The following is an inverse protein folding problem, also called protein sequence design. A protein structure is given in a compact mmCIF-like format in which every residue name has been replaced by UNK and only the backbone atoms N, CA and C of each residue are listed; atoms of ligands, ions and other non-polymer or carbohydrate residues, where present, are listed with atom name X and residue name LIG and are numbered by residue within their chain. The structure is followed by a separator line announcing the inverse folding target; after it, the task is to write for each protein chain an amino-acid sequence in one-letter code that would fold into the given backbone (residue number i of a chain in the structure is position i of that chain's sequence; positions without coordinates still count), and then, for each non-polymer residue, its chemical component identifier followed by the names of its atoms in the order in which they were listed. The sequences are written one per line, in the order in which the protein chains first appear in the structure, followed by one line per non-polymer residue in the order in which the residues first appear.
data_IF_218350285290
#
_entry.id   IF_218350285290
#
_cell.length_a   1.000
_cell.length_b   1.000
_cell.length_c   1.000
_cell.angle_alpha   90.00
_cell.angle_beta   90.00
_cell.angle_gamma   90.00
#
_symmetry.space_group_name_H-M   'P 1'
#
loop_
_entity.id
_entity.type
_entity.pdbx_description
1 polymer ?
#
# COMPACT_ATOMS: atom_id res chain seq x y z
N UNK A 1 67.68 -55.89 20.10
CA UNK A 1 66.50 -55.68 20.34
C UNK A 1 66.26 -54.62 20.55
N UNK A 2 65.21 -54.10 19.90
CA UNK A 2 65.05 -52.17 19.59
C UNK A 2 63.20 -52.79 19.85
N UNK A 3 62.85 -51.31 20.76
CA UNK A 3 61.54 -51.44 20.84
C UNK A 3 60.74 -50.63 19.72
N UNK A 4 59.79 -50.65 19.32
CA UNK A 4 58.75 -49.65 18.54
C UNK A 4 58.07 -49.10 19.54
N UNK A 5 58.07 -47.37 19.65
CA UNK A 5 57.02 -47.27 20.14
C UNK A 5 56.22 -46.13 18.94
N UNK A 6 54.58 -46.72 19.16
CA UNK A 6 53.38 -46.20 18.67
C UNK A 6 53.25 -45.23 19.25
N UNK A 7 53.23 -44.47 18.01
CA UNK A 7 52.82 -42.85 17.99
C UNK A 7 51.31 -42.45 18.31
N UNK A 8 50.55 -42.28 18.97
CA UNK A 8 48.94 -42.22 19.19
C UNK A 8 48.90 -40.70 18.48
N UNK A 9 47.91 -41.09 17.34
CA UNK A 9 47.58 -39.50 16.80
C UNK A 9 46.33 -38.61 17.61
N UNK A 10 45.97 -38.00 18.09
CA UNK A 10 45.11 -37.34 18.34
C UNK A 10 44.57 -36.72 17.59
N UNK A 11 43.59 -37.28 16.45
CA UNK A 11 42.51 -36.34 15.78
C UNK A 11 41.86 -35.43 16.61
N UNK A 12 42.00 -34.25 16.82
CA UNK A 12 40.94 -33.26 17.34
C UNK A 12 40.06 -33.05 16.40
N UNK A 13 38.70 -33.52 16.52
CA UNK A 13 37.57 -33.08 15.41
C UNK A 13 37.17 -31.59 16.24
N UNK A 14 37.57 -30.75 15.62
CA UNK A 14 37.04 -29.24 15.93
C UNK A 14 35.82 -29.27 15.39
N UNK A 15 34.31 -29.18 15.98
CA UNK A 15 32.93 -29.11 15.98
C UNK A 15 33.10 -27.44 15.52
N UNK A 16 32.95 -27.39 13.93
CA UNK A 16 32.30 -25.99 13.43
C UNK A 16 30.62 -26.02 14.11
N UNK A 17 30.78 -25.20 15.38
CA UNK A 17 29.30 -24.73 15.71
C UNK A 17 29.00 -23.99 14.65
N UNK A 18 28.20 -24.29 13.63
CA UNK A 18 27.46 -22.83 13.00
C UNK A 18 26.43 -22.31 14.16
N UNK A 19 26.87 -21.17 14.67
CA UNK A 19 26.11 -19.98 15.14
C UNK A 19 24.76 -19.73 14.22
N UNK A 20 23.76 -20.15 14.04
CA UNK A 20 22.84 -19.09 12.95
C UNK A 20 22.34 -17.95 13.65
N UNK A 21 22.93 -16.85 13.97
CA UNK A 21 22.36 -15.63 14.46
C UNK A 21 21.12 -15.66 14.17
N UNK A 22 20.05 -15.98 14.98
CA UNK A 22 18.95 -15.51 15.04
C UNK A 22 18.63 -13.91 14.43
N UNK A 23 18.34 -13.50 13.30
CA UNK A 23 18.35 -11.96 12.87
C UNK A 23 17.29 -11.64 13.97
N UNK A 24 17.23 -10.27 14.73
CA UNK A 24 16.24 -9.95 15.44
C UNK A 24 14.91 -9.53 14.42
N UNK A 25 13.65 -9.45 15.33
CA UNK A 25 12.89 -8.63 14.57
C UNK A 25 13.13 -6.97 14.39
N UNK A 26 14.28 -6.71 15.04
CA UNK A 26 13.99 -5.05 14.20
C UNK A 26 14.65 -4.96 13.50
N UNK A 27 15.67 -6.05 13.25
CA UNK A 27 16.68 -5.97 12.18
C UNK A 27 15.92 -6.10 10.49
N UNK A 28 14.75 -7.45 10.93
CA UNK A 28 14.07 -7.63 9.58
C UNK A 28 12.79 -6.66 9.24
N UNK A 29 12.53 -5.71 10.14
CA UNK A 29 11.71 -5.00 9.62
C UNK A 29 12.23 -3.83 9.29
N UNK A 30 13.44 -3.51 9.54
CA UNK A 30 14.35 -2.36 8.77
C UNK A 30 15.29 -2.83 7.76
N UNK A 31 15.33 -4.39 7.26
CA UNK A 31 16.20 -5.13 6.16
C UNK A 31 15.74 -4.00 4.87
N UNK A 32 16.96 -3.81 4.29
CA UNK A 32 16.81 -3.43 2.69
C UNK A 32 16.59 -4.00 1.65
N UNK A 33 16.80 -5.15 2.46
CA UNK A 33 16.35 -6.48 0.93
C UNK A 33 15.18 -7.06 1.24
N UNK A 34 14.51 -7.85 -0.52
CA UNK A 34 13.31 -8.53 -0.17
C UNK A 34 13.52 -9.79 0.63
N UNK A 35 14.36 -10.45 0.33
CA UNK A 35 15.09 -11.72 0.87
C UNK A 35 15.16 -11.42 2.68
N UNK A 36 15.32 -10.39 2.72
CA UNK A 36 15.50 -10.36 4.54
C UNK A 36 14.33 -10.01 4.73
N UNK A 37 13.67 -8.72 4.29
CA UNK A 37 12.37 -8.91 4.93
C UNK A 37 11.56 -9.77 4.98
N UNK A 38 11.85 -9.95 3.75
CA UNK A 38 10.35 -11.20 3.29
C UNK A 38 9.80 -12.26 4.55
N UNK A 39 11.24 -12.28 5.38
CA UNK A 39 11.76 -13.26 6.07
C UNK A 39 10.55 -13.45 7.78
N UNK A 40 10.05 -12.13 7.84
CA UNK A 40 8.90 -11.92 8.66
C UNK A 40 7.47 -12.98 8.11
N UNK A 41 7.40 -13.05 7.10
CA UNK A 41 6.13 -13.87 6.31
C UNK A 41 6.32 -15.17 6.49
N UNK A 42 5.34 -16.03 6.16
CA UNK A 42 5.09 -17.75 5.94
C UNK A 42 5.97 -17.81 4.70
N UNK A 43 6.98 -18.89 4.86
CA UNK A 43 7.95 -19.07 3.52
C UNK A 43 7.55 -19.27 2.13
N UNK A 44 5.82 -19.99 2.22
CA UNK A 44 4.89 -20.18 1.05
C UNK A 44 4.76 -18.19 0.47
N UNK A 45 4.34 -17.94 0.98
CA UNK A 45 4.61 -16.27 0.84
C UNK A 45 5.56 -15.59 0.59
N UNK A 46 6.44 -15.43 1.23
CA UNK A 46 7.50 -15.11 0.73
C UNK A 46 8.25 -15.58 -0.76
N UNK A 47 7.82 -16.56 -1.02
CA UNK A 47 8.66 -17.15 -2.11
C UNK A 47 7.20 -16.28 -3.85
N UNK A 48 5.93 -15.64 -3.03
CA UNK A 48 5.29 -14.83 -3.87
C UNK A 48 5.89 -13.26 -4.10
N UNK A 49 6.67 -13.05 -3.27
CA UNK A 49 7.20 -11.35 -3.03
C UNK A 49 7.38 -10.69 -4.49
N UNK A 50 8.27 -11.64 -5.11
CA UNK A 50 9.18 -11.04 -6.53
C UNK A 50 7.62 -10.73 -7.28
N UNK A 51 6.61 -11.14 -7.42
CA UNK A 51 5.70 -11.26 -8.42
C UNK A 51 4.77 -10.71 -8.21
N UNK A 52 3.81 -10.71 -6.64
CA UNK A 52 2.71 -9.90 -6.00
C UNK A 52 3.13 -8.67 -5.21
N UNK A 53 4.44 -9.04 -4.69
CA UNK A 53 4.69 -7.57 -3.73
C UNK A 53 5.79 -6.43 -4.09
N UNK A 54 4.99 -5.18 -3.69
CA UNK A 54 6.22 -4.07 -4.03
C UNK A 54 8.07 -4.40 -3.23
N UNK A 55 8.76 -4.24 -3.67
CA UNK A 55 9.96 -4.22 -3.11
C UNK A 55 10.08 -3.22 -2.31
N UNK A 56 11.05 -3.86 -1.43
CA UNK A 56 11.22 -2.55 0.01
C UNK A 56 11.79 -1.84 -0.64
N UNK A 57 12.56 -1.62 -1.09
CA UNK A 57 13.13 -0.05 -1.92
C UNK A 57 12.05 0.98 -2.56
N UNK A 58 11.57 0.35 -3.01
CA UNK A 58 9.60 0.77 -3.83
C UNK A 58 8.60 1.34 -2.99
N UNK A 59 8.66 0.53 -1.86
CA UNK A 59 7.44 0.75 -0.30
C UNK A 59 8.31 1.55 0.23
N UNK A 60 9.28 1.66 -0.02
CA UNK A 60 10.36 3.21 1.45
C UNK A 60 9.71 4.22 0.33
N UNK A 61 10.25 4.42 -1.15
CA UNK A 61 9.87 5.45 -1.74
C UNK A 61 8.58 6.17 -1.83
N UNK A 62 7.72 4.97 -1.61
CA UNK A 62 6.19 5.56 -2.26
C UNK A 62 5.67 6.11 -0.52
N UNK A 63 6.13 5.48 0.52
CA UNK A 63 5.64 5.78 1.48
C UNK A 63 6.23 7.18 2.40
N UNK A 64 7.49 7.80 2.06
CA UNK A 64 8.39 9.18 2.07
C UNK A 64 7.42 9.96 1.09
N UNK A 65 6.89 9.66 -0.06
CA UNK A 65 6.44 10.59 -0.88
C UNK A 65 4.95 10.75 -0.81
N UNK A 66 4.34 9.68 0.14
CA UNK A 66 2.87 10.01 0.95
C UNK A 66 2.57 10.58 1.93
N UNK A 67 3.71 10.44 3.05
CA UNK A 67 3.42 10.57 4.49
C UNK A 67 5.00 12.25 4.26
N UNK A 68 3.37 13.26 4.04
CA UNK A 68 3.92 14.62 4.05
C UNK A 68 4.34 15.24 5.18
N UNK A 69 3.48 14.65 6.30
CA UNK A 69 3.74 15.43 7.86
C UNK A 69 3.13 13.95 8.62
N UNK A 70 3.47 14.38 9.99
CA UNK A 70 3.53 13.19 10.80
C UNK A 70 2.20 13.28 11.18
N UNK A 71 1.66 11.84 10.95
CA UNK A 71 0.08 11.42 11.45
C UNK A 71 -0.80 11.01 10.17
N UNK A 72 -0.20 11.52 8.95
CA UNK A 72 -0.84 11.30 7.71
C UNK A 72 -1.77 9.82 7.47
N UNK A 73 -2.50 9.44 6.95
CA UNK A 73 -3.88 8.59 7.24
C UNK A 73 -2.94 7.83 5.84
N UNK A 74 -2.94 6.90 5.33
CA UNK A 74 -2.74 6.05 4.22
C UNK A 74 -3.51 4.73 3.89
N UNK A 75 -4.12 4.50 2.95
CA UNK A 75 -4.68 3.58 2.79
C UNK A 75 -3.36 2.65 1.25
N UNK A 76 -3.72 1.62 2.06
CA UNK A 76 -2.72 0.80 1.25
C UNK A 76 -4.14 -0.70 0.25
N UNK A 77 -4.49 -0.30 -0.93
CA UNK A 77 -5.57 -0.79 -1.71
C UNK A 77 -5.06 -2.26 -2.16
N UNK A 78 -5.60 -3.16 -1.66
CA UNK A 78 -4.97 -4.65 -2.44
C UNK A 78 -3.97 -4.89 -1.36
N UNK A 79 -3.40 -4.53 -0.06
CA UNK A 79 -2.13 -4.75 0.58
C UNK A 79 -1.69 -6.24 0.55
N UNK A 80 -2.27 -7.14 0.14
CA UNK A 80 -1.77 -8.92 0.71
C UNK A 80 -1.57 -9.13 1.79
N UNK A 81 -0.42 -9.53 1.70
CA UNK A 81 0.42 -9.71 3.67
C UNK A 81 0.56 -8.38 4.23
N UNK A 82 0.54 -7.39 3.74
CA UNK A 82 1.18 -6.05 4.75
C UNK A 82 2.08 -5.70 4.13
N UNK A 83 2.81 -6.20 3.47
CA UNK A 83 4.36 -5.10 3.00
C UNK A 83 4.40 -4.00 2.98
N UNK A 84 3.65 -3.24 2.44
CA UNK A 84 4.10 -1.82 2.15
C UNK A 84 3.26 -0.85 3.56
N UNK A 85 2.27 -1.56 3.87
CA UNK A 85 1.79 -1.07 5.55
C UNK A 85 2.94 -1.14 6.80
N UNK A 86 3.75 -2.21 6.51
CA UNK A 86 4.52 -2.30 7.78
C UNK A 86 5.62 -1.94 7.70
N UNK A 87 6.69 -1.64 6.30
CA UNK A 87 7.88 -0.52 6.07
C UNK A 87 7.24 0.95 5.86
N UNK A 88 6.25 1.17 6.04
CA UNK A 88 5.63 2.33 5.48
C UNK A 88 6.01 2.96 6.96
N UNK A 89 5.09 2.27 8.20
CA UNK A 89 5.38 2.27 9.59
C UNK A 89 6.36 2.55 10.43
N UNK A 90 7.03 2.02 9.57
CA UNK A 90 8.63 1.52 10.29
C UNK A 90 9.69 2.16 9.64
N UNK A 91 8.96 3.40 8.43
CA UNK A 91 10.03 4.02 7.67
C UNK A 91 9.51 5.72 8.51
N UNK A 92 8.23 5.74 8.04
CA UNK A 92 7.45 7.59 8.02
C UNK A 92 6.85 7.60 9.91
N UNK A 93 6.87 8.40 10.03
CA UNK A 93 5.59 8.26 10.83
C UNK A 93 4.09 8.74 10.36
N UNK A 94 3.54 8.33 9.44
CA UNK A 94 2.40 8.06 8.87
C UNK A 94 1.99 7.04 9.84
N UNK A 95 0.23 6.99 9.18
CA UNK A 95 -0.92 5.67 9.76
C UNK A 95 -1.27 5.22 8.98
N UNK A 96 -0.93 3.82 8.59
CA UNK A 96 -1.10 3.02 6.88
C UNK A 96 -2.03 2.29 7.33
N UNK A 97 -3.36 1.95 7.05
CA UNK A 97 -4.25 1.19 6.71
C UNK A 97 -4.32 -0.13 5.23
N UNK A 98 -4.33 -0.71 5.44
CA UNK A 98 -4.43 -2.11 4.45
C UNK A 98 -5.85 -2.39 4.07
N UNK A 99 -6.07 -2.87 3.27
CA UNK A 99 -7.26 -3.40 2.75
C UNK A 99 -7.21 -4.67 2.52
N UNK A 100 -7.65 -6.07 2.31
CA UNK A 100 -7.81 -6.86 1.60
C UNK A 100 -8.88 -8.03 1.69
N UNK A 101 -9.25 -8.17 0.48
CA UNK A 101 -9.85 -9.65 0.08
C UNK A 101 -10.11 -10.39 0.65
N UNK A 102 -8.74 -10.86 -0.26
CA UNK A 102 -8.44 -12.63 0.86
C UNK A 102 -8.47 -12.26 2.15
N UNK A 103 -9.40 -13.40 2.46
CA UNK A 103 -8.88 -13.69 3.96
C UNK A 103 -7.91 -14.31 4.68
N UNK A 104 -6.91 -15.36 4.09
CA UNK A 104 -5.89 -15.37 4.27
C UNK A 104 -4.70 -14.78 4.32
N UNK A 105 -4.50 -13.80 3.49
CA UNK A 105 -4.14 -12.55 3.08
C UNK A 105 -4.16 -11.66 4.33
N UNK A 106 -4.92 -11.27 4.36
CA UNK A 106 -5.44 -10.26 5.58
C UNK A 106 -4.95 -10.42 6.77
N UNK A 107 -5.42 -12.27 7.26
CA UNK A 107 -4.99 -13.07 8.64
C UNK A 107 -3.37 -12.71 8.93
N UNK A 108 -2.93 -13.16 7.86
CA UNK A 108 -1.24 -12.81 7.83
C UNK A 108 -0.59 -11.84 7.81
N UNK A 109 -1.27 -10.68 7.41
CA UNK A 109 -1.00 -9.09 7.82
C UNK A 109 -1.16 -8.69 9.02
N UNK A 110 -2.08 -9.30 9.77
CA UNK A 110 -2.73 -8.82 10.89
C UNK A 110 -2.00 -9.47 11.75
N UNK A 111 -1.50 -11.07 11.98
CA UNK A 111 -0.27 -11.50 12.73
C UNK A 111 0.88 -11.16 12.53
N UNK A 112 1.37 -10.85 11.39
CA UNK A 112 2.61 -9.93 11.04
C UNK A 112 3.09 -8.51 11.88
N UNK A 113 1.46 -7.76 11.84
CA UNK A 113 1.23 -6.54 12.48
C UNK A 113 2.11 -6.99 14.09
N UNK A 114 0.88 -7.92 14.34
CA UNK A 114 0.43 -8.39 15.81
C UNK A 114 1.94 -8.84 16.72
N UNK A 115 2.75 -9.77 16.11
CA UNK A 115 3.97 -10.53 16.06
C UNK A 115 5.34 -9.94 16.25
N UNK A 116 5.07 -8.98 15.51
CA UNK A 116 6.24 -7.68 15.48
C UNK A 116 6.32 -6.61 16.17
N UNK A 117 4.81 -6.25 16.39
CA UNK A 117 4.27 -4.89 17.66
C UNK A 117 4.48 -3.94 16.20
N UNK A 118 3.89 -4.18 15.54
CA UNK A 118 4.15 -2.50 14.14
C UNK A 118 3.13 -1.56 14.55
N UNK A 119 3.62 -0.68 14.77
CA UNK A 119 3.25 0.34 15.36
C UNK A 119 2.12 0.95 14.23
N UNK A 120 1.14 1.96 14.32
CA UNK A 120 0.39 2.71 13.51
C UNK A 120 0.27 1.58 12.10
N UNK A 121 -0.03 0.71 12.24
CA UNK A 121 -0.43 -0.53 11.50
C UNK A 121 -2.04 -1.04 11.42
N UNK A 122 -2.86 -1.01 10.80
CA UNK A 122 -4.41 -1.45 10.43
C UNK A 122 -4.25 -2.48 9.45
N UNK A 123 -5.10 -3.41 9.37
CA UNK A 123 -5.63 -4.63 8.41
C UNK A 123 -6.51 -4.98 8.27
N UNK A 124 -7.42 -4.37 7.08
CA UNK A 124 -8.90 -4.52 7.45
C UNK A 124 -9.47 -6.23 6.02
N UNK A 125 -9.61 -6.63 6.61
CA UNK A 125 -10.10 -8.17 5.64
C UNK A 125 -11.61 -7.43 5.19
N UNK A 126 -11.59 -6.74 4.08
CA UNK A 126 -12.91 -6.45 2.87
C UNK A 126 -12.56 -6.15 1.83
N UNK A 127 -13.49 -6.00 1.34
CA UNK A 127 -13.67 -5.18 -0.56
C UNK A 127 -13.12 -4.01 -0.38
N UNK A 128 -12.33 -3.13 -1.51
CA UNK A 128 -12.39 -1.87 -1.43
C UNK A 128 -13.36 -1.06 -1.31
N UNK A 129 -14.57 -1.75 -2.32
CA UNK A 129 -15.84 -0.59 -1.83
C UNK A 129 -16.61 -0.60 -0.55
N UNK A 130 -16.02 -1.44 0.07
CA UNK A 130 -16.95 -0.96 1.62
C UNK A 130 -15.93 -0.28 2.69
N UNK A 131 -14.58 0.19 1.81
CA UNK A 131 -13.74 1.33 2.75
C UNK A 131 -14.09 2.82 2.28
N UNK A 132 -13.95 3.75 3.55
CA UNK A 132 -14.83 5.37 3.28
C UNK A 132 -13.48 5.78 3.16
N UNK A 133 -13.02 6.36 1.86
CA UNK A 133 -11.87 7.28 1.14
C UNK A 133 -11.62 8.39 1.91
N UNK A 134 -12.50 8.83 2.64
CA UNK A 134 -12.54 10.53 3.37
C UNK A 134 -12.03 10.18 4.76
N UNK A 135 -11.30 8.72 5.16
CA UNK A 135 -10.87 8.71 7.20
C UNK A 135 -9.29 8.94 6.09
N UNK A 136 -8.56 8.72 4.98
CA UNK A 136 -7.39 8.81 4.41
C UNK A 136 -7.18 10.25 3.76
N UNK A 137 -5.85 10.71 4.18
CA UNK A 137 -5.38 11.55 2.94
C UNK A 137 -4.26 11.44 1.95
N UNK A 138 -3.84 10.12 2.14
CA UNK A 138 -3.51 9.69 1.03
C UNK A 138 -3.55 7.81 0.83
N UNK A 139 -3.41 7.66 -0.46
CA UNK A 139 -3.32 6.48 -1.49
C UNK A 139 -2.30 5.72 -1.92
N UNK A 140 -2.16 4.43 -1.82
CA UNK A 140 -0.93 3.47 -2.31
C UNK A 140 -1.45 2.13 -3.05
N UNK A 141 -1.32 2.33 -4.63
CA UNK A 141 -1.76 1.35 -5.52
C UNK A 141 -0.57 0.22 -5.86
N UNK A 142 -0.34 -1.12 -5.91
CA UNK A 142 0.56 -1.87 -6.80
C UNK A 142 -0.71 -2.81 -7.68
N UNK A 143 -1.14 -2.54 -8.60
CA UNK A 143 -2.17 -3.24 -9.54
C UNK A 143 -3.16 -4.08 -9.26
N UNK A 144 -3.82 -3.40 -7.84
CA UNK A 144 -4.53 -3.99 -6.73
C UNK A 144 -5.65 -4.95 -7.41
N UNK A 145 -6.31 -4.90 -9.02
CA UNK A 145 -6.81 -5.53 -9.89
C UNK A 145 -6.85 -6.55 -10.90
N UNK A 146 -5.43 -6.32 -11.11
CA UNK A 146 -5.23 -6.54 -12.19
C UNK A 146 -5.26 -8.49 -12.30
N UNK A 147 -5.13 -9.28 -11.59
CA UNK A 147 -5.59 -10.69 -11.65
C UNK A 147 -6.92 -10.75 -11.87
N UNK A 148 -7.81 -9.76 -12.30
CA UNK A 148 -9.32 -10.01 -12.44
C UNK A 148 -9.31 -10.54 -14.16
N UNK A 149 -8.24 -9.68 -14.78
CA UNK A 149 -7.75 -9.76 -16.21
C UNK A 149 -5.96 -10.56 -16.90
N UNK A 150 -6.17 -10.21 -16.02
CA UNK A 150 -4.50 -11.52 -16.40
C UNK A 150 -4.61 -12.90 -15.11
N UNK A 151 -5.00 -13.85 -15.55
CA UNK A 151 -5.59 -15.12 -14.84
C UNK A 151 -4.38 -15.84 -14.50
N UNK A 152 -2.76 -15.04 -15.39
CA UNK A 152 -1.14 -15.53 -15.20
C UNK A 152 -0.85 -15.17 -13.86
N UNK A 153 -1.22 -14.14 -13.30
CA UNK A 153 -0.74 -13.75 -11.55
C UNK A 153 -1.92 -14.00 -11.16
N UNK A 154 -2.58 -15.05 -10.85
CA UNK A 154 -3.78 -15.23 -9.56
C UNK A 154 -2.86 -16.38 -8.70
N UNK A 155 -2.98 -15.47 -7.25
CA UNK A 155 -2.26 -15.97 -6.40
C UNK A 155 -2.66 -17.09 -5.82
N UNK A 156 -4.42 -17.42 -5.74
CA UNK A 156 -4.88 -18.46 -5.36
C UNK A 156 -6.39 -18.62 -6.00
N UNK A 157 -7.24 -19.59 -5.69
CA UNK A 157 -8.50 -19.50 -5.75
C UNK A 157 -9.48 -18.85 -4.81
N UNK A 158 -9.30 -18.51 -3.44
CA UNK A 158 -9.77 -18.09 -2.51
C UNK A 158 -10.88 -17.20 -2.41
N UNK A 159 -10.50 -15.79 -4.09
CA UNK A 159 -11.56 -15.16 -4.53
C UNK A 159 -11.82 -15.52 -6.13
N UNK A 160 -12.82 -15.09 -6.28
CA UNK A 160 -13.45 -14.81 -7.83
C UNK A 160 -12.78 -13.52 -8.30
N UNK A 161 -12.50 -14.21 -9.65
CA UNK A 161 -11.66 -13.32 -10.80
C UNK A 161 -12.60 -12.94 -11.99
N UNK A 162 -13.00 -11.73 -12.25
CA UNK A 162 -13.57 -11.65 -13.90
C UNK A 162 -13.25 -10.46 -14.24
N UNK A 163 -13.27 -10.00 -15.34
CA UNK A 163 -12.82 -9.27 -16.26
C UNK A 163 -13.66 -7.84 -15.34
N UNK A 164 -15.44 -7.92 -15.47
CA UNK A 164 -15.78 -6.70 -14.87
C UNK A 164 -15.23 -6.45 -13.31
N UNK A 165 -15.32 -7.31 -12.81
CA UNK A 165 -14.37 -6.40 -11.55
C UNK A 165 -13.36 -5.63 -11.47
N UNK A 166 -12.93 -6.12 -12.48
CA UNK A 166 -11.60 -4.83 -12.33
C UNK A 166 -12.41 -3.60 -13.16
N UNK A 167 -13.01 -3.39 -14.01
CA UNK A 167 -13.71 -2.26 -14.26
C UNK A 167 -14.35 -1.74 -13.01
N UNK A 168 -15.47 -2.75 -12.49
CA UNK A 168 -15.60 -1.96 -11.37
C UNK A 168 -15.29 -1.64 -10.47
N UNK A 169 -14.04 -2.05 -9.90
CA UNK A 169 -13.29 -1.55 -8.68
C UNK A 169 -12.17 -0.14 -8.85
N UNK A 170 -11.94 -0.43 -10.67
CA UNK A 170 -11.13 0.59 -11.12
C UNK A 170 -11.96 1.90 -11.09
N UNK A 171 -13.54 1.73 -11.44
CA UNK A 171 -13.85 3.20 -11.56
C UNK A 171 -14.59 3.27 -10.19
N UNK A 172 -14.95 2.31 -9.32
CA UNK A 172 -15.01 2.42 -7.89
C UNK A 172 -13.86 3.56 -7.13
N UNK A 173 -12.57 3.10 -7.51
CA UNK A 173 -11.45 4.03 -6.96
C UNK A 173 -11.23 5.59 -7.64
N UNK A 174 -11.88 5.76 -8.85
CA UNK A 174 -11.80 6.51 -9.73
C UNK A 174 -12.77 7.51 -8.76
N UNK A 175 -14.00 7.12 -8.78
CA UNK A 175 -15.03 8.25 -8.25
C UNK A 175 -15.21 8.45 -6.71
N UNK A 176 -13.80 8.20 -5.98
CA UNK A 176 -13.65 8.02 -4.95
C UNK A 176 -13.06 9.10 -4.63
N UNK A 177 -11.46 8.93 -5.63
CA UNK A 177 -10.41 9.97 -5.33
C UNK A 177 -10.92 11.74 -6.14
N UNK A 178 -12.06 11.37 -7.40
CA UNK A 178 -12.80 12.44 -7.34
C UNK A 178 -13.17 13.26 -6.57
N UNK A 179 -14.06 12.75 -5.43
CA UNK A 179 -14.46 13.11 -4.03
C UNK A 179 -13.27 13.50 -2.96
N UNK A 180 -12.29 13.59 -3.17
CA UNK A 180 -11.01 13.91 -2.03
C UNK A 180 -10.26 15.17 -2.36
N UNK A 181 -10.21 15.58 -1.33
CA UNK A 181 -9.93 17.41 -1.39
C UNK A 181 -8.42 17.59 -2.18
N UNK A 182 -8.38 18.87 -2.58
CA UNK A 182 -7.04 19.10 -2.72
C UNK A 182 -6.01 18.90 -2.12
N UNK A 183 -4.86 18.66 -2.91
CA UNK A 183 -3.67 18.29 -2.07
C UNK A 183 -3.64 16.37 -2.22
N UNK A 184 -4.87 15.72 -2.08
CA UNK A 184 -4.69 14.67 -2.01
C UNK A 184 -3.96 13.90 -2.79
N UNK A 185 -3.21 12.76 -1.84
CA UNK A 185 -1.85 12.30 -2.59
C UNK A 185 -2.05 11.11 -3.12
N UNK A 186 -1.56 10.35 -4.10
CA UNK A 186 -1.67 9.11 -4.73
C UNK A 186 -0.16 7.99 -5.01
N UNK A 187 0.07 7.21 -4.76
CA UNK A 187 1.37 6.65 -5.45
C UNK A 187 0.86 5.80 -6.14
N UNK A 188 1.28 5.16 -7.87
CA UNK A 188 1.16 4.07 -8.10
C UNK A 188 1.95 3.23 -8.52
N UNK A 189 2.17 2.19 -8.45
CA UNK A 189 3.24 1.33 -8.45
C UNK A 189 3.19 0.25 -9.93
N UNK A 190 3.60 0.09 -11.12
CA UNK A 190 3.25 -0.19 -12.24
C UNK A 190 1.94 0.17 -12.58
N UNK A 191 1.25 -0.11 -13.55
CA UNK A 191 -0.25 -0.15 -13.77
C UNK A 191 -0.02 0.70 -14.91
N UNK A 192 -1.42 1.30 -15.60
CA UNK A 192 -1.51 2.08 -16.72
C UNK A 192 -2.32 3.26 -15.96
N UNK A 193 -2.70 3.28 -14.84
CA UNK A 193 -3.34 4.56 -13.71
C UNK A 193 -4.52 5.28 -14.30
N UNK A 194 -5.55 3.52 -14.65
CA UNK A 194 -6.88 3.93 -15.35
C UNK A 194 -7.86 4.45 -13.45
N UNK A 195 -6.85 4.10 -12.68
CA UNK A 195 -7.72 4.35 -11.54
C UNK A 195 -7.72 5.80 -11.29
N UNK A 196 -6.34 6.66 -11.90
CA UNK A 196 -6.42 8.23 -11.62
C UNK A 196 -7.24 9.24 -12.36
N UNK A 197 -8.09 10.04 -11.14
CA UNK A 197 -8.83 11.28 -12.52
C UNK A 197 -7.92 12.34 -13.00
N UNK A 198 -8.73 12.55 -13.84
CA UNK A 198 -7.72 13.83 -14.79
C UNK A 198 -7.38 15.50 -13.81
N UNK A 199 -8.42 14.82 -12.98
CA UNK A 199 -8.40 16.47 -12.02
C UNK A 199 -6.60 16.12 -10.79
N UNK A 200 -6.15 15.02 -11.39
CA UNK A 200 -4.61 14.40 -10.32
C UNK A 200 -3.78 14.85 -11.50
N UNK A 201 -2.41 15.73 -11.27
CA UNK A 201 -0.87 15.74 -12.10
C UNK A 201 0.06 14.48 -11.42
N UNK A 202 0.55 13.82 -12.45
CA UNK A 202 1.62 13.28 -12.47
C UNK A 202 3.19 14.19 -11.74
N UNK A 203 3.52 14.40 -10.47
CA UNK A 203 4.15 15.64 -10.38
C UNK A 203 5.82 14.69 -10.04
N UNK A 204 5.82 13.72 -10.30
CA UNK A 204 6.71 12.53 -9.43
C UNK A 204 6.90 11.45 -10.14
N UNK A 205 8.09 11.28 -10.84
CA UNK A 205 8.09 8.96 -10.86
C UNK A 205 9.21 9.26 -10.45
N UNK A 206 9.58 7.76 -10.37
CA UNK A 206 11.16 6.89 -10.00
C UNK A 206 10.97 5.78 -10.72
N UNK A 207 11.78 4.76 -10.60
CA UNK A 207 12.50 3.84 -10.85
C UNK A 207 11.75 3.29 -12.48
N UNK A 208 12.24 4.23 -13.13
CA UNK A 208 11.95 3.99 -14.50
C UNK A 208 10.81 4.08 -15.02
N UNK A 209 10.04 5.41 -14.54
CA UNK A 209 9.08 5.87 -14.40
C UNK A 209 7.90 4.72 -13.84
N UNK A 210 8.22 3.38 -13.03
CA UNK A 210 7.45 2.67 -12.65
C UNK A 210 6.59 2.99 -11.34
N UNK A 211 7.26 3.50 -10.51
CA UNK A 211 6.52 4.30 -9.63
C UNK A 211 6.33 5.92 -10.08
N UNK A 212 4.80 6.50 -10.05
CA UNK A 212 4.35 7.79 -9.44
C UNK A 212 3.55 8.12 -8.97
N UNK A 213 3.88 9.55 -8.74
CA UNK A 213 2.99 10.48 -7.35
C UNK A 213 2.54 11.24 -8.26
N UNK A 214 1.16 10.85 -7.51
CA UNK A 214 -0.13 11.69 -8.28
C UNK A 214 -0.97 12.63 -7.13
N UNK A 215 -1.06 14.17 -7.60
CA UNK A 215 -1.33 14.89 -6.53
C UNK A 215 -2.82 15.88 -6.99
N UNK A 216 -4.02 16.03 -6.61
CA UNK A 216 -4.61 16.30 -7.12
C UNK A 216 -4.29 17.72 -7.52
N UNK A 217 -3.97 18.65 -8.19
CA UNK A 217 -4.14 20.14 -8.41
C UNK A 217 -5.85 20.74 -9.19
N UNK A 218 -6.75 20.01 -9.42
CA UNK A 218 -7.93 21.00 -9.89
C UNK A 218 -8.96 20.06 -9.33
N UNK A 219 -10.35 20.92 -8.90
CA UNK A 219 -11.24 21.18 -8.58
C UNK A 219 -12.30 19.92 -9.30
N UNK A 220 -13.09 18.69 -9.04
CA UNK A 220 -13.53 18.09 -10.09
C UNK A 220 -14.78 18.48 -10.91
N UNK A 221 -14.39 17.97 -12.09
CA UNK A 221 -16.14 18.72 -12.58
C UNK A 221 -17.03 18.76 -12.61
N UNK A 222 -17.48 17.02 -11.69
CA UNK A 222 -18.83 17.64 -11.04
C UNK A 222 -19.10 18.18 -9.85
N UNK A 223 -18.26 18.91 -8.99
CA UNK A 223 -18.00 19.96 -7.82
C UNK A 223 -17.97 21.42 -8.15
N UNK A 224 -17.56 21.63 -9.70
CA UNK A 224 -18.18 22.72 -10.06
C UNK A 224 -19.15 22.89 -10.74
N UNK A 225 -19.83 22.36 -10.69
CA UNK A 225 -21.23 22.35 -11.26
C UNK A 225 -22.36 22.70 -9.94
N UNK A 226 -22.03 21.81 -8.74
CA UNK A 226 -22.67 21.90 -7.66
C UNK A 226 -22.80 23.42 -7.31
N UNK A 227 -21.37 23.56 -7.05
CA UNK A 227 -21.25 25.34 -6.80
C UNK A 227 -21.15 26.17 -7.92
N UNK A 228 -21.56 26.03 -8.79
CA UNK A 228 -22.44 27.08 -9.97
C UNK A 228 -23.58 27.84 -9.49
N UNK A 229 -24.41 25.98 -9.64
CA UNK A 229 -25.91 26.13 -8.75
C UNK A 229 -25.87 26.77 -7.88
N UNK A 230 -25.08 26.72 -6.44
CA UNK A 230 -25.23 27.22 -5.20
C UNK A 230 -25.09 28.49 -5.53
N UNK A 231 -24.33 29.41 -6.09
CA UNK A 231 -23.39 30.81 -5.66
C UNK A 231 -24.47 31.51 -6.83
N UNK A 232 -25.66 30.81 -7.44
CA UNK A 232 -26.88 31.84 -8.39
C UNK A 232 -28.20 31.55 -7.90
N UNK A 233 -28.46 30.77 -6.87
CA UNK A 233 -29.23 30.83 -5.52
C UNK A 233 -29.23 31.49 -5.12
N UNK A 234 -28.03 32.37 -4.54
CA UNK A 234 -27.60 33.76 -3.41
C UNK A 234 -27.92 34.83 -4.17
N UNK A 235 -28.03 35.18 -5.45
CA UNK A 235 -28.24 36.16 -6.37
C UNK A 235 -29.61 36.69 -6.54
N UNK A 236 -30.75 36.03 -5.92
CA UNK A 236 -32.24 35.75 -6.88
C UNK A 236 -32.94 36.63 -5.02
N UNK A 237 -32.49 36.52 -4.25
CA UNK A 237 -33.03 36.77 -3.06
C UNK A 237 -32.27 38.57 -2.73
N UNK A 238 -31.96 39.36 -3.36
CA UNK A 238 -31.80 40.68 -3.25
C UNK A 238 -32.72 41.61 -3.65
N UNK A 239 -33.88 41.86 -4.25
CA UNK A 239 -34.86 42.67 -5.15
C UNK A 239 -35.65 42.79 -4.61
N UNK A 240 -36.19 43.58 -3.37
CA UNK A 240 -37.13 44.05 -2.86
C UNK A 240 -37.48 45.20 -2.84
N UNK A 241 -38.38 45.78 -3.88
CA UNK A 241 -38.88 46.79 -4.29
C UNK A 241 -39.98 47.51 -3.18
N UNK A 242 -39.14 48.32 -2.47
CA UNK A 242 -40.29 49.41 -1.63
C UNK A 242 -41.25 50.33 -2.82
N UNK A 243 -42.35 49.87 -2.54
CA UNK A 243 -43.83 50.56 -3.39
C UNK A 243 -44.05 51.57 -2.11
N UNK A 244 -43.99 52.68 -2.17
CA UNK A 244 -44.54 53.74 -1.01
C UNK A 244 -45.94 54.34 -1.84
N UNK A 245 -47.05 54.29 -1.11
CA UNK A 245 -48.57 55.03 -1.60
C UNK A 245 -48.48 55.90 -0.94
N UNK A 246 -48.54 57.58 -1.24
CA UNK A 246 -48.88 58.56 -1.31
C UNK A 246 -50.02 58.84 -2.58
#
# INVERSE_FOLDING_TARGET
MQSLGAVMLTSSSQRNTSSSRTTSDSELLHAKKDEDFDQIFPEALGRLSACHWSPVHVCRTAAQLLVVQPGTRVLDIGCGPGKFCVIGATTTQGHFTGVEQRGKLARTAQEVVKKHHVPRVEIVHGNIQDVNFRDFEAFYLFNPFEENIMPALRIDYDVELEPRLYTEYSAHVQQQLLRMPMATRVVTYCGDGLEIPDCYACVKTAFTDKLKLWVKKHPSPAYTHAAALSADDHRISGGGEDYAFA
#
